data_IF_273315747788
#
_entry.id   IF_273315747788
#
_cell.length_a   1.000
_cell.length_b   1.000
_cell.length_c   1.000
_cell.angle_alpha   90.00
_cell.angle_beta   90.00
_cell.angle_gamma   90.00
#
_symmetry.space_group_name_H-M   'P 1'
#
loop_
_entity.id
_entity.type
_entity.pdbx_description
1 polymer ?
#
# COMPACT_ATOMS: atom_id res chain seq x y z
N UNK A 1 -4.28 12.81 17.89
CA UNK A 1 -4.31 13.79 17.04
C UNK A 1 -4.59 12.75 15.53
N UNK A 2 -5.57 13.22 14.27
CA UNK A 2 -5.54 11.95 13.05
C UNK A 2 -4.72 12.46 12.17
N UNK A 3 -3.82 11.26 12.20
CA UNK A 3 -3.06 10.65 10.62
C UNK A 3 -3.44 11.70 9.95
N UNK A 4 -3.39 12.48 9.16
CA UNK A 4 -3.42 13.57 7.94
C UNK A 4 -2.62 12.93 7.11
N UNK A 5 -3.04 12.15 5.75
CA UNK A 5 -2.21 11.83 4.75
C UNK A 5 -2.20 12.95 3.95
N UNK A 6 -1.42 13.28 3.14
CA UNK A 6 -1.45 14.70 1.81
C UNK A 6 -2.60 13.43 0.57
N UNK A 7 -3.18 14.33 -0.19
CA UNK A 7 -3.94 14.00 -0.87
C UNK A 7 -3.70 15.08 -2.77
N UNK A 8 -3.43 14.59 -3.15
CA UNK A 8 -2.40 12.87 -3.66
C UNK A 8 -1.37 12.96 -2.95
N UNK A 9 -0.85 11.92 -2.69
CA UNK A 9 0.64 11.30 -2.14
C UNK A 9 1.67 10.85 -3.18
N UNK A 10 3.18 10.62 -2.78
CA UNK A 10 3.77 9.51 -3.42
C UNK A 10 4.28 8.71 -2.46
N UNK A 11 4.47 7.62 -2.80
CA UNK A 11 4.86 6.49 -1.68
C UNK A 11 6.01 5.95 -1.92
N UNK A 12 6.83 6.46 -1.28
CA UNK A 12 8.74 5.46 -1.29
C UNK A 12 8.83 4.68 -0.20
N UNK A 13 9.79 3.24 -0.77
CA UNK A 13 9.90 2.82 0.01
C UNK A 13 11.74 3.11 0.94
N UNK A 14 11.39 3.06 2.62
CA UNK A 14 12.81 3.46 2.49
C UNK A 14 13.99 2.43 2.20
N UNK A 15 13.54 1.32 1.60
CA UNK A 15 14.47 -0.07 1.51
C UNK A 15 15.55 0.08 0.26
N UNK A 16 14.54 0.17 -0.79
CA UNK A 16 15.12 0.44 -1.95
C UNK A 16 15.16 1.87 -2.40
N UNK A 17 14.47 2.67 -1.73
CA UNK A 17 14.76 3.88 -2.89
C UNK A 17 14.09 4.44 -3.75
N UNK A 18 12.95 3.89 -4.30
CA UNK A 18 11.96 3.73 -5.53
C UNK A 18 10.68 4.15 -4.95
N UNK A 19 10.26 4.73 -5.67
CA UNK A 19 8.46 4.95 -5.63
C UNK A 19 7.85 4.00 -6.15
N UNK A 20 6.52 3.63 -5.25
CA UNK A 20 5.35 3.23 -6.14
C UNK A 20 4.93 3.17 -7.17
N UNK A 21 4.88 2.99 -8.37
CA UNK A 21 4.25 2.82 -9.54
C UNK A 21 3.47 1.19 -10.14
N UNK A 22 2.37 2.18 -10.85
CA UNK A 22 1.39 0.75 -11.27
C UNK A 22 3.00 0.22 -12.31
N UNK A 23 2.50 -1.03 -12.75
CA UNK A 23 3.62 -2.09 -13.55
C UNK A 23 3.54 -1.87 -14.85
N UNK A 24 4.26 -1.26 -15.89
CA UNK A 24 3.88 -0.87 -17.26
C UNK A 24 4.00 -2.21 -18.51
N UNK A 25 4.30 -3.48 -17.71
CA UNK A 25 4.88 -4.54 -18.28
C UNK A 25 3.66 -5.32 -18.38
N UNK A 26 4.21 -6.60 -20.03
CA UNK A 26 3.43 -7.25 -20.10
C UNK A 26 3.19 -8.26 -19.14
N UNK A 27 2.93 -8.74 -17.69
CA UNK A 27 2.57 -10.03 -17.36
C UNK A 27 0.53 -10.18 -17.69
N UNK A 28 0.93 -12.31 -18.04
CA UNK A 28 -0.66 -12.11 -18.05
C UNK A 28 -1.35 -12.13 -16.89
N UNK A 29 -2.61 -11.55 -17.26
CA UNK A 29 -3.27 -10.97 -16.10
C UNK A 29 -3.32 -9.74 -15.14
N UNK A 30 -2.24 -9.03 -15.94
CA UNK A 30 -1.78 -7.76 -14.78
C UNK A 30 -2.78 -6.43 -15.01
N UNK A 31 -4.29 -6.75 -14.02
CA UNK A 31 -5.17 -5.67 -13.52
C UNK A 31 -3.96 -5.32 -12.32
N UNK A 32 -3.40 -3.95 -12.61
CA UNK A 32 -3.22 -3.22 -11.81
C UNK A 32 -2.19 -3.39 -10.61
N UNK A 33 -1.11 -4.62 -11.42
CA UNK A 33 -0.14 -4.61 -10.15
C UNK A 33 0.55 -3.10 -9.61
N UNK A 34 1.07 -3.54 -8.42
CA UNK A 34 2.29 -2.16 -8.06
C UNK A 34 3.74 -2.99 -7.84
N UNK A 35 4.72 -1.75 -8.08
CA UNK A 35 5.92 -2.13 -7.43
C UNK A 35 6.53 -0.57 -7.61
N UNK A 36 7.56 -1.39 -6.46
CA UNK A 36 8.81 0.16 -6.03
C UNK A 36 9.54 -0.14 -7.02
N UNK A 37 9.65 0.79 -8.50
CA UNK A 37 10.91 0.77 -9.07
C UNK A 37 10.51 2.27 -10.24
N UNK A 38 9.19 2.84 -9.52
CA UNK A 38 9.77 4.43 -10.03
C UNK A 38 10.69 5.25 -9.65
N UNK A 39 11.59 5.72 -10.54
CA UNK A 39 12.49 6.49 -9.89
C UNK A 39 12.05 8.10 -9.85
N UNK A 40 10.80 8.55 -10.41
CA UNK A 40 10.45 9.83 -10.12
C UNK A 40 9.07 9.86 -9.05
N UNK A 41 9.38 10.84 -8.19
CA UNK A 41 7.98 11.26 -7.45
C UNK A 41 6.71 11.58 -8.03
N UNK A 42 5.74 10.12 -8.25
CA UNK A 42 5.16 10.48 -8.88
C UNK A 42 3.92 10.66 -7.96
N UNK A 43 2.97 11.60 -7.81
CA UNK A 43 1.83 11.81 -7.04
C UNK A 43 0.65 11.23 -7.70
N UNK A 44 0.45 9.84 -7.76
CA UNK A 44 -0.55 8.98 -7.96
C UNK A 44 -1.43 8.08 -7.42
N UNK A 45 -1.42 8.31 -5.73
CA UNK A 45 -2.43 7.89 -4.66
C UNK A 45 -3.23 9.03 -4.04
N UNK A 46 -4.52 8.65 -3.82
CA UNK A 46 -5.28 9.19 -3.11
C UNK A 46 -5.85 8.44 -1.55
N UNK A 47 -6.19 9.52 -1.00
CA UNK A 47 -6.32 8.09 0.60
C UNK A 47 -8.09 8.49 0.46
N UNK A 48 -8.92 7.70 0.97
CA UNK A 48 -10.36 7.96 1.24
C UNK A 48 -10.43 7.16 2.62
N UNK A 49 -10.39 8.34 3.81
CA UNK A 49 -10.42 7.64 5.03
C UNK A 49 -11.92 6.84 5.25
N UNK A 50 -11.90 5.85 6.24
CA UNK A 50 -13.72 5.04 6.26
C UNK A 50 -14.14 6.14 7.17
N UNK A 51 -15.28 6.08 6.89
CA UNK A 51 -16.09 6.96 7.29
C UNK A 51 -16.52 5.77 9.24
N UNK A 52 -16.37 5.47 9.20
CA UNK A 52 -16.83 4.06 10.48
C UNK A 52 -15.72 3.64 11.36
N UNK A 53 -14.21 4.34 10.85
CA UNK A 53 -12.84 4.36 11.73
C UNK A 53 -12.16 5.09 10.84
N UNK A 54 -11.91 6.47 11.53
CA UNK A 54 -10.95 7.32 10.60
C UNK A 54 -8.88 7.21 11.10
N UNK A 55 -9.17 5.58 11.90
CA UNK A 55 -7.35 5.24 11.52
C UNK A 55 -7.90 4.40 10.51
N UNK A 56 -8.61 4.31 9.93
CA UNK A 56 -8.71 2.84 8.09
C UNK A 56 -8.28 4.13 7.47
N UNK A 57 -7.90 3.61 6.11
CA UNK A 57 -7.99 4.59 4.79
C UNK A 57 -8.10 3.03 3.72
N UNK A 58 -9.21 3.73 2.74
CA UNK A 58 -8.86 3.07 1.51
C UNK A 58 -7.56 4.05 0.50
N UNK A 59 -6.91 3.42 0.00
CA UNK A 59 -6.18 3.92 -0.91
C UNK A 59 -6.28 3.57 -2.29
N UNK A 60 -6.63 4.59 -3.40
CA UNK A 60 -6.82 4.60 -4.53
C UNK A 60 -5.43 4.96 -5.49
N UNK A 61 -5.65 4.52 -6.92
CA UNK A 61 -4.40 5.03 -7.60
C UNK A 61 -5.62 6.40 -8.33
N UNK A 62 -4.64 7.83 -8.01
CA UNK A 62 -5.56 8.80 -8.27
C UNK A 62 -6.15 8.82 -10.38
N UNK A 63 -5.48 8.17 -10.89
CA UNK A 63 -6.02 8.31 -12.25
C UNK A 63 -6.85 7.22 -12.83
N UNK A 64 -7.11 5.98 -12.26
CA UNK A 64 -7.68 5.53 -12.42
C UNK A 64 -8.90 5.22 -11.68
N UNK A 65 -8.76 5.58 -10.50
CA UNK A 65 -9.42 5.73 -9.40
C UNK A 65 -10.05 4.20 -8.59
N UNK A 66 -8.78 3.02 -9.31
CA UNK A 66 -9.42 2.08 -8.48
C UNK A 66 -8.38 1.90 -6.97
N UNK A 67 -9.27 1.05 -6.49
CA UNK A 67 -8.67 0.91 -4.39
C UNK A 67 -7.89 -0.19 -4.70
N UNK A 68 -6.68 -0.18 -3.75
CA UNK A 68 -5.77 -0.74 -3.40
C UNK A 68 -6.65 -1.95 -2.90
N UNK A 69 -6.40 -3.49 -3.35
CA UNK A 69 -7.08 -4.65 -2.55
C UNK A 69 -6.24 -5.49 -2.57
N UNK A 70 -6.41 -7.20 -2.18
CA UNK A 70 -5.71 -8.37 -2.64
C UNK A 70 -6.13 -9.01 -4.08
N UNK A 71 -4.93 -9.23 -4.48
CA UNK A 71 -5.16 -9.99 -6.03
C UNK A 71 -5.86 -11.22 -5.75
N UNK A 72 -7.38 -11.42 -6.86
CA UNK A 72 -8.17 -12.36 -6.21
C UNK A 72 -6.94 -13.88 -6.72
N UNK A 73 -6.20 -13.86 -7.83
CA UNK A 73 -5.54 -15.17 -8.07
C UNK A 73 -4.61 -15.28 -7.19
N UNK A 74 -4.36 -14.44 -5.86
CA UNK A 74 -3.36 -15.18 -5.09
C UNK A 74 -4.00 -15.61 -3.81
N UNK A 75 -3.73 -17.41 -3.32
CA UNK A 75 -4.01 -17.56 -2.39
C UNK A 75 -2.68 -17.64 -1.22
N UNK A 76 -2.85 -17.92 0.16
CA UNK A 76 -2.30 -17.58 1.41
C UNK A 76 -1.04 -16.44 1.02
N UNK A 77 -0.03 -16.59 2.41
CA UNK A 77 0.71 -15.61 2.40
C UNK A 77 2.13 -15.59 1.81
N UNK A 78 3.11 -14.69 1.05
CA UNK A 78 2.59 -13.58 0.91
C UNK A 78 1.50 -13.60 -0.26
N UNK A 79 0.83 -12.30 -0.18
CA UNK A 79 -0.17 -11.94 -1.56
C UNK A 79 0.34 -11.09 -2.05
N UNK A 80 -0.06 -10.36 -3.03
CA UNK A 80 -0.02 -9.08 -4.21
C UNK A 80 -1.06 -8.41 -3.62
N UNK A 81 -0.73 -6.95 -3.32
CA UNK A 81 -1.97 -6.14 -3.46
C UNK A 81 -1.43 -5.10 -4.86
N UNK A 82 -3.16 -5.09 -4.88
CA UNK A 82 -3.31 -4.50 -6.87
C UNK A 82 -3.75 -3.40 -6.34
N UNK A 83 -4.14 -2.59 -7.92
CA UNK A 83 -5.45 -1.41 -7.86
C UNK A 83 -6.03 -2.03 -8.92
N UNK A 84 -7.13 -2.62 -8.36
CA UNK A 84 -8.59 -3.47 -9.33
C UNK A 84 -9.61 -3.22 -8.82
N UNK A 85 -9.79 -3.12 -7.02
CA UNK A 85 -11.38 -2.48 -6.89
C UNK A 85 -12.22 -1.46 -7.46
N UNK A 86 -13.09 -1.48 -7.60
CA UNK A 86 -13.74 0.13 -8.67
C UNK A 86 -14.34 0.61 -7.02
N UNK A 87 -14.42 0.05 -6.06
CA UNK A 87 -15.89 0.59 -5.00
C UNK A 87 -14.75 -0.02 -3.85
N UNK A 88 -15.25 0.85 -3.01
CA UNK A 88 -13.90 0.15 -1.62
C UNK A 88 -15.00 -0.67 -0.50
N UNK A 89 -14.24 -1.69 -0.16
CA UNK A 89 -14.80 -2.75 0.48
C UNK A 89 -14.37 -2.49 2.44
N UNK A 90 -15.04 -2.13 3.15
CA UNK A 90 -14.89 -1.80 4.53
C UNK A 90 -15.00 -3.39 5.37
N UNK A 91 -15.84 -4.16 5.08
CA UNK A 91 -16.15 -5.33 5.73
C UNK A 91 -14.46 -6.02 5.87
N UNK A 92 -14.16 -5.61 7.30
CA UNK A 92 -12.81 -6.59 8.07
C UNK A 92 -13.10 -7.95 8.10
N UNK A 93 -13.97 -8.75 8.11
CA UNK A 93 -13.77 -9.90 8.01
C UNK A 93 -14.12 -10.56 6.01
N UNK A 94 -14.29 -9.62 5.16
CA UNK A 94 -14.32 -10.11 4.02
C UNK A 94 -12.94 -10.17 3.12
N UNK A 95 -12.14 -11.22 2.47
CA UNK A 95 -10.65 -11.26 2.24
C UNK A 95 -10.42 -10.29 0.78
N UNK A 96 -11.70 -9.36 0.14
CA UNK A 96 -11.46 -8.28 -0.70
C UNK A 96 -11.30 -7.12 0.13
N UNK A 97 -11.52 -7.26 1.50
CA UNK A 97 -11.63 -6.03 2.16
C UNK A 97 -10.24 -4.71 1.72
N UNK A 98 -10.60 -3.53 1.37
CA UNK A 98 -9.81 -2.44 1.22
C UNK A 98 -9.03 -1.77 1.90
N UNK A 99 -9.33 -1.44 3.27
CA UNK A 99 -8.61 -0.90 4.20
C UNK A 99 -7.70 -1.61 4.81
N UNK A 100 -6.41 -0.10 4.88
CA UNK A 100 -5.41 -0.47 5.45
C UNK A 100 -5.40 0.71 6.74
N UNK A 101 -4.17 0.48 7.56
CA UNK A 101 -3.77 1.33 8.90
C UNK A 101 -2.70 1.65 8.56
N UNK A 102 -2.10 3.00 9.01
CA UNK A 102 -1.20 3.19 9.03
C UNK A 102 -0.42 3.52 10.28
N UNK A 103 0.85 3.45 10.64
CA UNK A 103 1.48 3.01 11.54
C UNK A 103 2.46 3.92 11.74
N UNK A 104 2.70 5.25 11.92
CA UNK A 104 3.79 6.10 12.33
C UNK A 104 5.12 5.81 12.63
N UNK A 105 6.08 5.39 12.50
CA UNK A 105 7.16 5.07 13.02
C UNK A 105 8.39 6.23 13.47
N UNK A 106 8.62 6.34 14.60
CA UNK A 106 9.49 7.01 15.04
C UNK A 106 8.84 8.32 16.12
N UNK A 107 9.08 8.57 17.01
CA UNK A 107 8.59 9.68 18.12
C UNK A 107 7.68 10.40 17.27
N UNK A 108 6.41 10.95 17.52
CA UNK A 108 5.50 11.20 17.24
C UNK A 108 6.06 12.98 16.63
N UNK A 109 7.18 13.71 16.79
CA UNK A 109 7.29 15.25 16.23
C UNK A 109 8.49 15.39 15.39
N UNK A 110 9.09 14.37 15.07
CA UNK A 110 10.80 14.38 14.40
C UNK A 110 10.85 13.85 12.86
N UNK A 111 9.92 12.95 12.34
CA UNK A 111 9.58 11.76 10.75
C UNK A 111 8.01 12.54 10.51
N UNK A 112 7.55 13.83 10.26
CA UNK A 112 6.18 13.62 8.94
C UNK A 112 6.43 12.69 8.15
N UNK A 113 5.44 11.50 7.84
CA UNK A 113 5.35 10.84 6.58
C UNK A 113 5.64 9.49 6.64
N UNK A 114 6.51 9.05 7.64
CA UNK A 114 7.31 7.40 7.72
C UNK A 114 6.12 6.90 8.52
N UNK A 115 5.55 5.89 7.98
CA UNK A 115 4.64 4.99 8.12
C UNK A 115 5.54 3.52 8.18
N UNK A 116 4.53 2.32 8.48
CA UNK A 116 4.15 1.09 8.25
C UNK A 116 2.73 1.07 8.12
N UNK A 117 2.52 0.30 6.29
CA UNK A 117 1.02 0.11 6.30
C UNK A 117 0.62 -1.51 6.65
N UNK A 118 -0.36 -1.87 7.16
CA UNK A 118 -1.06 -2.77 7.31
C UNK A 118 -2.14 -2.92 6.84
N UNK A 119 -2.85 -4.01 6.20
CA UNK A 119 -3.95 -4.70 5.49
C UNK A 119 -4.60 -5.25 6.88
N UNK A 120 -6.18 -4.36 7.15
CA UNK A 120 -6.92 -4.17 8.23
C UNK A 120 -7.22 -5.73 8.32
N UNK A 121 -7.66 -6.28 7.57
CA UNK A 121 -8.27 -7.92 7.34
C UNK A 121 -7.06 -9.04 7.52
N UNK A 122 -6.12 -8.78 6.89
CA UNK A 122 -5.26 -9.86 6.78
C UNK A 122 -4.37 -10.08 8.40
N UNK A 123 -4.22 -8.72 8.84
CA UNK A 123 -3.16 -8.25 9.79
C UNK A 123 -1.84 -7.94 9.33
N UNK A 124 -1.85 -8.20 8.34
CA UNK A 124 -0.41 -8.36 7.57
C UNK A 124 0.33 -6.83 7.06
N UNK A 125 1.60 -6.49 7.21
CA UNK A 125 2.17 -5.56 6.90
C UNK A 125 2.84 -5.89 5.67
N UNK A 126 2.88 -4.34 4.47
CA UNK A 126 3.04 -4.89 3.44
C UNK A 126 4.16 -3.94 3.16
N UNK A 127 5.23 -4.83 2.35
CA UNK A 127 6.83 -4.12 1.80
C UNK A 127 6.90 -5.00 0.50
N UNK A 128 7.90 -4.13 -0.01
CA UNK A 128 8.46 -4.82 -1.44
C UNK A 128 8.47 -6.12 -1.23
N UNK A 129 8.77 -6.98 -2.25
CA UNK A 129 8.94 -8.03 -2.22
C UNK A 129 8.82 -9.21 -3.42
N UNK A 130 9.79 -10.17 -3.53
CA UNK A 130 9.88 -10.60 -4.89
C UNK A 130 8.86 -11.50 -5.05
N UNK A 131 7.92 -11.25 -6.47
CA UNK A 131 7.08 -12.12 -6.33
C UNK A 131 6.31 -11.95 -8.10
N UNK A 132 5.95 -13.24 -8.41
CA UNK A 132 5.38 -13.00 -10.12
C UNK A 132 6.75 -12.66 -11.06
N UNK A 133 8.22 -13.28 -10.82
CA UNK A 133 8.79 -12.11 -11.97
C UNK A 133 9.39 -11.06 -11.46
N UNK A 134 8.79 -10.14 -11.08
CA UNK A 134 9.00 -8.85 -9.77
C UNK A 134 10.18 -8.64 -8.62
N UNK A 135 10.54 -7.99 -8.88
CA UNK A 135 12.16 -8.33 -7.58
C UNK A 135 11.22 -6.91 -6.10
N UNK A 136 10.33 -6.25 -6.68
CA UNK A 136 9.71 -5.33 -5.54
C UNK A 136 8.17 -4.75 -5.85
N UNK A 137 7.67 -6.16 -5.60
CA UNK A 137 6.03 -5.81 -5.83
C UNK A 137 5.49 -5.84 -4.63
N UNK A 138 4.82 -4.51 -4.42
CA UNK A 138 3.89 -4.29 -3.24
C UNK A 138 3.42 -5.98 -2.78
N UNK A 139 3.48 -6.43 -1.89
CA UNK A 139 2.97 -7.22 -0.99
C UNK A 139 2.43 -7.23 0.22
N UNK A 140 1.41 -7.90 1.09
CA UNK A 140 1.48 -8.06 2.30
C UNK A 140 2.14 -9.33 2.72
N UNK A 141 2.58 -9.19 3.79
CA UNK A 141 3.84 -10.40 3.86
C UNK A 141 4.05 -11.28 5.19
N UNK A 142 3.97 -10.20 6.46
CA UNK A 142 3.82 -10.74 7.96
C UNK A 142 3.32 -10.23 8.61
N UNK A 143 2.70 -10.84 9.71
CA UNK A 143 1.84 -10.32 10.79
C UNK A 143 3.20 -9.61 11.89
N UNK A 144 3.85 -9.61 11.74
CA UNK A 144 5.23 -8.97 12.57
C UNK A 144 5.70 -7.61 11.50
N UNK A 145 6.00 -6.47 12.15
CA UNK A 145 6.95 -5.78 11.40
C UNK A 145 8.71 -6.16 11.01
N UNK A 146 8.92 -6.06 9.91
CA UNK A 146 10.35 -6.07 9.15
C UNK A 146 11.44 -5.84 10.17
N UNK A 147 11.92 -6.67 10.75
CA UNK A 147 13.45 -6.02 11.49
C UNK A 147 14.25 -5.52 10.58
N UNK A 148 14.48 -5.47 9.22
CA UNK A 148 15.40 -4.86 8.41
C UNK A 148 14.63 -3.90 7.86
N UNK A 149 13.09 -3.35 8.29
CA UNK A 149 12.69 -2.69 8.03
C UNK A 149 12.57 -2.02 6.32
N UNK A 150 12.36 -3.35 6.09
CA UNK A 150 11.47 -3.05 4.64
C UNK A 150 10.35 -2.87 4.65
N UNK A 151 9.20 -3.06 5.10
CA UNK A 151 8.11 -3.08 5.14
C UNK A 151 7.99 -0.82 6.04
N UNK A 152 8.73 -0.25 5.85
CA UNK A 152 8.73 1.13 6.24
C UNK A 152 8.75 2.16 4.99
N UNK A 153 8.40 3.05 4.78
CA UNK A 153 7.79 3.96 4.16
C UNK A 153 7.57 5.50 4.01
N UNK A 154 7.79 6.15 3.33
CA UNK A 154 8.29 7.37 3.26
C UNK A 154 6.69 8.09 2.67
N UNK A 155 5.70 8.36 3.22
CA UNK A 155 4.39 8.99 2.29
C UNK A 155 4.23 10.52 2.42
N UNK A 156 4.89 11.51 1.48
CA UNK A 156 4.58 12.84 1.21
C UNK A 156 3.64 13.23 0.38
N UNK A 157 3.60 14.37 0.66
CA UNK A 157 2.55 15.47 -0.62
C UNK A 157 3.19 15.99 -1.12
N UNK A 158 3.09 16.99 -2.35
CA UNK A 158 3.61 17.78 -3.28
C UNK A 158 4.15 19.11 -2.69
#
# INVERSE_FOLDING_TARGET
MATTLPDPFKWESNNNHRYLRLHDGNIENNGGILEFTGEDPNIIFSPVFSSDNSRYVNIKHSRTNLYLTRASYTTGTPFLVVATAETPNEDTNDENCTLFELLKVGPTNDTPGVFRVRHVKSNLYLRPHKAFGLHAALCAVSTNPDKGKVDVFTITGS
#
